data_IF_938343000683
#
_entry.id   IF_938343000683
#
_cell.length_a   1.000
_cell.length_b   1.000
_cell.length_c   1.000
_cell.angle_alpha   90.00
_cell.angle_beta   90.00
_cell.angle_gamma   90.00
#
_symmetry.space_group_name_H-M   'P 1'
#
loop_
_entity.id
_entity.type
_entity.pdbx_description
1 polymer ?
#
# COMPACT_ATOMS: atom_id res chain seq x y z
N UNK A 1 -2.75 -8.24 14.19
CA UNK A 1 -3.53 -8.08 14.35
C UNK A 1 -4.38 -8.92 12.87
N UNK A 2 -3.79 -7.61 11.68
CA UNK A 2 -3.93 -8.17 10.43
C UNK A 2 -3.43 -9.58 10.20
N UNK A 3 -2.61 -10.27 10.37
CA UNK A 3 -2.40 -11.78 10.07
C UNK A 3 -3.69 -12.75 10.56
N UNK A 4 -4.64 -12.64 11.01
CA UNK A 4 -5.63 -13.11 11.35
C UNK A 4 -6.71 -12.97 9.60
N UNK A 5 -6.57 -11.97 9.28
CA UNK A 5 -7.17 -11.39 7.57
C UNK A 5 -6.72 -11.81 6.52
N UNK A 6 -5.12 -12.35 6.90
CA UNK A 6 -3.99 -12.82 5.66
C UNK A 6 -3.80 -14.45 5.43
N UNK A 7 -3.92 -15.17 5.10
CA UNK A 7 -3.57 -16.49 4.19
C UNK A 7 -2.29 -16.81 4.40
N UNK A 8 -1.66 -17.34 5.34
CA UNK A 8 -0.28 -17.89 4.90
C UNK A 8 0.52 -16.55 5.74
N UNK A 9 0.58 -15.70 6.33
CA UNK A 9 1.48 -14.91 6.33
C UNK A 9 2.66 -15.19 6.46
N UNK A 10 3.07 -15.79 6.60
CA UNK A 10 4.30 -16.63 7.39
C UNK A 10 4.87 -16.91 6.46
N UNK A 11 4.11 -17.48 5.26
CA UNK A 11 5.40 -17.60 3.74
C UNK A 11 5.21 -16.65 2.39
N UNK A 12 4.40 -15.23 2.83
CA UNK A 12 4.92 -14.17 2.04
C UNK A 12 5.68 -14.04 2.07
N UNK A 13 6.24 -12.94 0.81
CA UNK A 13 7.44 -11.96 0.83
C UNK A 13 7.13 -11.08 1.71
N UNK A 14 8.08 -10.18 2.55
CA UNK A 14 7.64 -8.72 3.33
C UNK A 14 6.47 -7.65 2.33
N UNK A 15 7.13 -7.42 1.02
CA UNK A 15 6.31 -6.52 0.24
C UNK A 15 4.84 -6.73 0.01
N UNK A 16 4.98 -8.28 -0.31
CA UNK A 16 3.40 -9.02 -0.25
C UNK A 16 2.82 -8.71 0.95
N UNK A 17 2.93 -9.11 1.88
CA UNK A 17 2.34 -9.24 3.75
C UNK A 17 2.08 -7.69 3.59
N UNK A 18 2.99 -6.67 3.17
CA UNK A 18 2.48 -5.29 3.61
C UNK A 18 1.35 -4.75 2.61
N UNK A 19 1.22 -5.18 1.26
CA UNK A 19 0.37 -4.58 1.05
C UNK A 19 -0.88 -5.76 1.05
N UNK A 20 -1.20 -7.25 1.18
CA UNK A 20 -2.15 -7.62 2.11
C UNK A 20 -2.83 -6.94 3.35
N UNK A 21 -1.77 -6.15 4.03
CA UNK A 21 -2.07 -5.72 5.49
C UNK A 21 -2.59 -4.17 5.10
N UNK A 22 -1.73 -3.62 4.33
CA UNK A 22 -2.68 -2.21 3.53
C UNK A 22 -4.25 -2.76 3.43
N UNK A 23 -4.43 -3.53 2.25
CA UNK A 23 -5.78 -4.14 2.06
C UNK A 23 -6.79 -4.43 3.56
N UNK A 24 -5.98 -5.24 4.04
CA UNK A 24 -7.07 -5.25 5.42
C UNK A 24 -7.32 -4.42 5.99
N UNK A 25 -6.62 -3.46 5.98
CA UNK A 25 -7.37 -1.82 6.77
C UNK A 25 -7.77 -1.73 6.05
N UNK A 26 -7.97 -1.12 4.66
CA UNK A 26 -8.65 -0.24 3.68
C UNK A 26 -10.25 -1.16 3.75
N UNK A 27 -10.43 -2.23 3.54
CA UNK A 27 -11.63 -2.95 3.53
C UNK A 27 -12.18 -2.78 4.83
N UNK A 28 -11.65 -2.98 6.27
CA UNK A 28 -11.92 -2.79 7.24
C UNK A 28 -12.81 -2.05 7.47
N UNK A 29 -12.39 -0.26 7.30
CA UNK A 29 -11.95 1.38 7.42
C UNK A 29 -13.57 1.22 6.72
N UNK A 30 -13.46 0.78 5.32
CA UNK A 30 -14.31 0.66 4.43
C UNK A 30 -15.36 0.60 4.55
N UNK A 31 -15.80 -0.86 5.96
CA UNK A 31 -16.69 -1.73 6.10
C UNK A 31 -16.86 -0.89 7.35
N UNK A 32 -17.04 -0.10 7.82
CA UNK A 32 -17.25 0.66 8.87
C UNK A 32 -17.77 2.01 8.35
N UNK A 33 -17.18 2.70 7.32
CA UNK A 33 -18.45 3.89 6.38
C UNK A 33 -19.23 2.84 5.76
N UNK A 34 -19.00 1.46 5.39
CA UNK A 34 -20.33 1.42 4.73
C UNK A 34 -21.45 1.21 5.94
N UNK A 35 -21.32 1.02 7.46
CA UNK A 35 -22.21 0.59 7.81
C UNK A 35 -22.74 1.74 8.67
N UNK A 36 -22.29 2.85 8.77
CA UNK A 36 -22.28 4.23 9.13
C UNK A 36 -22.96 4.44 8.28
N UNK A 37 -22.97 4.65 6.54
CA UNK A 37 -23.95 4.86 5.14
C UNK A 37 -24.95 4.54 5.58
N UNK A 38 -24.70 2.81 5.89
CA UNK A 38 -26.08 1.92 5.38
C UNK A 38 -27.29 2.28 6.68
N UNK A 39 -26.72 2.90 8.04
CA UNK A 39 -27.85 3.39 8.83
C UNK A 39 -27.94 4.56 8.70
N UNK A 40 -27.04 5.40 8.10
CA UNK A 40 -27.51 7.10 7.77
C UNK A 40 -28.42 7.15 7.24
N UNK A 41 -28.35 6.64 5.31
CA UNK A 41 -29.30 6.56 4.51
C UNK A 41 -30.60 6.01 4.71
N UNK A 42 -30.75 4.94 5.38
CA UNK A 42 -32.20 3.83 5.51
C UNK A 42 -32.61 4.84 6.45
N UNK A 43 -32.01 5.42 7.86
CA UNK A 43 -33.08 6.78 8.84
C UNK A 43 -33.44 7.81 7.66
N UNK A 44 -32.59 7.92 6.70
CA UNK A 44 -32.70 9.37 6.07
C UNK A 44 -33.99 8.93 4.62
N UNK A 45 -34.27 7.90 4.26
CA UNK A 45 -35.59 7.22 3.46
C UNK A 45 -34.75 6.82 2.11
N UNK A 46 -33.35 7.33 1.70
CA UNK A 46 -32.97 7.55 0.91
C UNK A 46 -31.84 6.34 -0.24
N UNK A 47 -33.17 5.24 -0.44
CA UNK A 47 -33.04 3.81 -1.23
C UNK A 47 -31.45 4.10 -1.99
N UNK A 48 -31.51 4.74 -3.00
CA UNK A 48 -30.13 4.48 -4.17
C UNK A 48 -28.67 4.57 -3.06
N UNK A 49 -29.04 4.98 -1.87
CA UNK A 49 -27.37 5.72 -0.84
C UNK A 49 -27.42 4.17 -0.20
N UNK A 50 -28.62 3.80 0.28
CA UNK A 50 -28.88 2.97 0.83
C UNK A 50 -27.87 1.47 0.26
N UNK A 51 -28.38 1.41 -0.59
CA UNK A 51 -28.44 -0.26 -1.82
C UNK A 51 -26.59 0.21 -2.21
N UNK A 52 -25.88 0.88 -2.20
CA UNK A 52 -24.83 1.08 -2.77
C UNK A 52 -23.92 1.22 -1.30
N UNK A 53 -24.28 1.64 0.11
CA UNK A 53 -24.27 1.31 1.50
C UNK A 53 -23.77 -0.13 1.67
N UNK A 54 -25.04 -0.89 1.09
CA UNK A 54 -25.04 -2.72 1.67
C UNK A 54 -23.90 -3.31 0.77
N UNK A 55 -24.41 -2.87 -0.46
CA UNK A 55 -23.08 -3.21 -1.74
C UNK A 55 -21.69 -2.99 -1.32
N UNK A 56 -21.57 -1.86 -0.97
CA UNK A 56 -19.89 -1.54 -0.48
C UNK A 56 -19.89 -2.96 0.59
N UNK A 57 -20.52 -3.02 1.41
CA UNK A 57 -20.55 -3.93 2.79
C UNK A 57 -20.57 -5.18 2.33
N UNK A 58 -21.23 -5.29 1.16
CA UNK A 58 -21.00 -7.04 0.41
C UNK A 58 -19.91 -7.18 -0.09
N UNK A 59 -19.49 -6.20 -1.03
CA UNK A 59 -17.67 -6.03 -1.94
C UNK A 59 -16.48 -6.20 -0.59
N UNK A 60 -16.73 -5.35 0.09
CA UNK A 60 -15.47 -5.39 1.15
C UNK A 60 -15.60 -6.74 1.81
N UNK A 61 -16.74 -7.66 2.30
CA UNK A 61 -16.50 -8.62 2.89
C UNK A 61 -16.00 -9.79 1.97
N UNK A 62 -16.42 -9.86 0.73
CA UNK A 62 -15.77 -10.63 -0.42
C UNK A 62 -14.36 -10.32 -0.51
N UNK A 63 -13.97 -9.14 -0.60
CA UNK A 63 -12.52 -9.31 -0.36
C UNK A 63 -11.69 -9.36 0.64
N UNK A 64 -12.14 -9.07 1.72
CA UNK A 64 -11.62 -9.70 2.77
C UNK A 64 -11.60 -11.46 2.78
N UNK A 65 -12.73 -12.18 2.22
CA UNK A 65 -12.88 -13.33 2.41
C UNK A 65 -11.85 -13.94 1.05
N UNK A 66 -11.71 -13.30 -0.01
CA UNK A 66 -10.88 -13.09 -0.96
C UNK A 66 -8.93 -13.65 -0.52
N UNK A 67 -8.90 -12.39 0.39
CA UNK A 67 -7.30 -12.46 1.20
C UNK A 67 -7.43 -13.47 2.02
N UNK A 68 -8.26 -13.87 2.73
CA UNK A 68 -7.96 -14.43 3.65
C UNK A 68 -8.04 -16.17 3.09
N UNK A 69 -8.73 -16.14 2.41
CA UNK A 69 -8.90 -17.59 1.51
C UNK A 69 -8.28 -17.98 0.66
N UNK A 70 -7.84 -17.01 -0.26
CA UNK A 70 -6.68 -17.07 -1.57
C UNK A 70 -5.30 -16.03 -1.65
N UNK A 71 -4.43 -16.62 -2.26
CA UNK A 71 -3.31 -15.90 -2.49
C UNK A 71 -3.48 -14.68 -3.39
N UNK A 72 -4.40 -14.12 -3.85
CA UNK A 72 -4.87 -13.30 -4.81
C UNK A 72 -4.92 -12.45 -4.21
N UNK A 73 -4.00 -11.27 -3.56
CA UNK A 73 -4.07 -10.04 -2.92
C UNK A 73 -4.78 -8.86 -3.77
N UNK A 74 -3.94 -8.74 -5.08
CA UNK A 74 -4.41 -7.85 -6.08
C UNK A 74 -5.76 -8.10 -6.58
N UNK A 75 -6.45 -9.63 -6.60
CA UNK A 75 -7.85 -9.27 -6.95
C UNK A 75 -8.91 -8.67 -5.66
N UNK A 76 -8.40 -9.36 -4.33
CA UNK A 76 -9.00 -8.89 -3.48
C UNK A 76 -9.13 -7.11 -2.93
N UNK A 77 -7.90 -6.42 -3.45
CA UNK A 77 -7.18 -5.19 -3.34
C UNK A 77 -8.34 -4.22 -4.43
N UNK A 78 -8.45 -5.01 -5.93
CA UNK A 78 -9.67 -4.35 -6.80
C UNK A 78 -10.86 -4.76 -6.74
N UNK A 79 -11.51 -5.47 -5.95
CA UNK A 79 -13.00 -6.23 -5.58
C UNK A 79 -13.15 -4.74 -4.26
N UNK A 80 -12.10 -4.60 -3.64
CA UNK A 80 -12.54 -3.64 -2.19
C UNK A 80 -12.31 -2.18 -3.27
N UNK A 81 -11.84 -2.03 -4.60
CA UNK A 81 -11.19 -0.35 -4.84
C UNK A 81 -12.75 -0.15 -5.07
N UNK A 82 -13.71 -1.44 -6.29
CA UNK A 82 -14.56 -1.21 -7.19
C UNK A 82 -15.45 -0.86 -5.83
N UNK A 83 -15.71 -1.55 -4.80
CA UNK A 83 -16.89 -1.30 -4.13
C UNK A 83 -16.70 0.27 -3.36
N UNK A 84 -15.75 0.36 -3.12
CA UNK A 84 -15.73 2.32 -2.41
C UNK A 84 -15.48 2.78 -3.58
N UNK A 85 -15.15 2.84 -4.45
CA UNK A 85 -15.61 3.45 -6.36
C UNK A 85 -16.91 3.45 -6.55
N UNK A 86 -17.57 2.96 -6.42
CA UNK A 86 -19.04 2.52 -6.57
C UNK A 86 -19.82 3.00 -5.95
N UNK A 87 -19.89 3.34 -3.99
CA UNK A 87 -20.41 3.98 -3.31
C UNK A 87 -20.26 5.41 -3.32
N UNK A 88 -18.76 6.00 -3.47
CA UNK A 88 -18.54 7.56 -3.18
C UNK A 88 -19.02 8.07 -4.70
N UNK A 89 -18.78 7.39 -5.60
CA UNK A 89 -19.32 7.98 -6.78
C UNK A 89 -21.14 8.49 -6.85
N UNK A 90 -21.48 6.67 -6.45
CA UNK A 90 -23.44 7.35 -6.14
C UNK A 90 -23.16 8.61 -5.30
N UNK A 91 -22.84 8.65 -3.99
CA UNK A 91 -23.05 9.45 -3.10
C UNK A 91 -22.66 10.86 -3.55
N UNK A 92 -21.80 10.92 -4.24
CA UNK A 92 -20.80 12.30 -5.37
C UNK A 92 -22.62 12.58 -6.17
N UNK A 93 -22.90 11.83 -6.96
CA UNK A 93 -23.89 12.22 -8.05
C UNK A 93 -25.03 12.84 -7.26
N UNK A 94 -25.27 11.38 -6.37
CA UNK A 94 -26.97 11.85 -5.35
C UNK A 94 -27.25 13.15 -4.74
N UNK A 95 -25.88 14.03 -4.42
CA UNK A 95 -25.49 14.60 -3.67
C UNK A 95 -25.50 16.22 -4.22
N UNK A 96 -25.47 16.42 -5.23
CA UNK A 96 -25.26 17.43 -6.15
C UNK A 96 -24.41 17.40 -7.40
N UNK A 97 -23.49 16.17 -7.35
CA UNK A 97 -22.72 16.12 -8.64
C UNK A 97 -21.02 16.25 -8.11
N UNK A 98 -19.93 16.73 -8.84
CA UNK A 98 -18.71 16.75 -8.15
C UNK A 98 -18.61 18.29 -7.74
N UNK A 99 -19.13 19.38 -8.20
CA UNK A 99 -19.15 20.64 -7.92
C UNK A 99 -19.84 20.70 -7.16
N UNK A 100 -21.02 20.48 -6.72
CA UNK A 100 -22.14 21.27 -5.47
C UNK A 100 -21.90 20.22 -4.56
N UNK A 101 -21.20 19.26 -4.50
CA UNK A 101 -21.42 18.28 -3.42
C UNK A 101 -20.78 18.14 -2.16
N UNK A 102 -21.19 18.32 -0.56
CA UNK A 102 -20.51 18.42 0.17
C UNK A 102 -19.85 16.79 0.66
N UNK A 103 -20.14 16.10 -0.46
CA UNK A 103 -19.38 14.49 -0.41
C UNK A 103 -18.26 14.55 -1.46
N UNK A 104 -17.67 15.44 -1.90
CA UNK A 104 -17.01 15.98 -3.42
C UNK A 104 -15.38 15.50 -2.69
N UNK A 105 -14.78 15.34 -1.30
CA UNK A 105 -13.49 14.90 -0.68
C UNK A 105 -13.56 13.50 -0.79
N UNK A 106 -14.86 12.75 -0.91
CA UNK A 106 -14.47 11.10 -1.52
C UNK A 106 -13.35 10.76 -2.69
N UNK A 107 -13.69 11.74 -3.83
CA UNK A 107 -12.88 11.72 -4.65
C UNK A 107 -10.94 11.38 -4.30
N UNK A 108 -10.20 12.57 -3.69
CA UNK A 108 -9.33 12.75 -3.70
C UNK A 108 -8.98 11.46 -2.71
N UNK A 109 -9.40 11.33 -1.59
CA UNK A 109 -9.51 10.23 -0.79
C UNK A 109 -9.42 8.64 -1.28
N UNK A 110 -9.71 8.50 -2.59
CA UNK A 110 -9.83 7.41 -2.81
C UNK A 110 -8.64 7.10 -3.98
N UNK A 111 -8.01 8.12 -4.69
CA UNK A 111 -7.02 8.47 -5.32
C UNK A 111 -5.94 8.00 -4.32
N UNK A 112 -5.48 8.77 -2.60
CA UNK A 112 -4.66 8.45 -1.84
C UNK A 112 -4.83 7.11 -1.68
N UNK A 113 -5.94 6.33 -1.49
CA UNK A 113 -6.27 4.93 -1.08
C UNK A 113 -5.44 3.98 -2.31
N UNK A 114 -5.60 3.79 -3.49
CA UNK A 114 -5.07 3.62 -4.38
C UNK A 114 -3.58 3.57 -4.43
N UNK A 115 -2.63 4.72 -4.60
CA UNK A 115 -1.22 5.08 -4.27
C UNK A 115 -1.19 4.10 -3.26
N UNK A 116 -1.13 4.45 -1.96
CA UNK A 116 -1.05 3.57 -0.92
C UNK A 116 -0.90 2.45 -0.67
N UNK A 117 -2.44 1.78 -1.22
CA UNK A 117 -2.59 0.01 -0.93
C UNK A 117 -2.06 -0.58 -2.31
N UNK A 118 -2.46 0.18 -3.59
CA UNK A 118 -1.70 -0.91 -4.81
C UNK A 118 -0.27 -1.05 -5.86
N UNK A 119 -0.22 -1.30 -6.92
CA UNK A 119 1.19 -0.83 -7.59
C UNK A 119 1.02 0.69 -8.48
N UNK A 120 1.99 0.74 -8.53
CA UNK A 120 1.73 2.39 -9.63
C UNK A 120 1.06 2.22 -10.48
N UNK A 121 0.45 1.42 -10.91
CA UNK A 121 0.32 0.53 -12.74
C UNK A 121 -1.43 0.67 -11.97
N UNK A 122 -1.64 -0.04 -11.12
CA UNK A 122 -2.98 -0.11 -10.75
C UNK A 122 -4.07 0.88 -9.91
N UNK A 123 -2.83 1.45 -9.08
CA UNK A 123 -2.95 3.33 -8.77
C UNK A 123 -3.41 3.84 -9.86
N UNK A 124 -2.59 4.14 -10.68
CA UNK A 124 -3.09 5.17 -11.88
C UNK A 124 -4.36 5.11 -12.77
N UNK A 125 -4.72 3.54 -12.88
CA UNK A 125 -5.65 3.32 -13.94
C UNK A 125 -7.33 2.85 -12.78
N UNK A 126 -7.38 2.88 -11.80
CA UNK A 126 -7.74 3.43 -10.86
C UNK A 126 -8.24 4.96 -10.61
N UNK A 127 -6.93 5.78 -10.56
CA UNK A 127 -6.88 7.25 -10.51
C UNK A 127 -7.84 7.21 -11.54
N UNK A 128 -6.98 7.14 -13.05
CA UNK A 128 -7.92 7.63 -13.97
C UNK A 128 -8.90 7.33 -14.32
N UNK A 129 -10.13 6.46 -13.51
CA UNK A 129 -11.45 6.29 -13.69
C UNK A 129 -11.54 7.35 -12.71
N UNK A 130 -11.82 7.36 -11.82
CA UNK A 130 -12.46 8.48 -10.73
C UNK A 130 -12.02 10.00 -11.59
N UNK A 131 -10.82 10.17 -12.21
CA UNK A 131 -10.71 11.46 -12.81
C UNK A 131 -11.84 11.39 -14.23
N UNK A 132 -11.95 10.17 -14.93
CA UNK A 132 -12.72 10.55 -16.13
C UNK A 132 -14.50 10.75 -15.47
N UNK A 133 -14.63 10.01 -14.16
CA UNK A 133 -15.94 9.76 -14.01
C UNK A 133 -16.70 11.61 -13.47
N UNK A 134 -14.92 11.89 -12.35
CA UNK A 134 -15.46 13.27 -12.45
C UNK A 134 -15.38 14.53 -13.25
N UNK A 135 -14.55 14.36 -14.32
CA UNK A 135 -14.46 15.09 -15.47
C UNK A 135 -16.13 15.15 -16.29
N UNK A 136 -16.42 13.80 -16.37
CA UNK A 136 -17.81 13.57 -17.03
C UNK A 136 -18.90 14.54 -15.89
N UNK A 137 -18.94 14.52 -14.60
CA UNK A 137 -20.07 14.98 -13.92
C UNK A 137 -19.46 16.46 -14.12
N UNK A 138 -18.59 16.83 -14.30
CA UNK A 138 -18.20 18.51 -14.65
C UNK A 138 -18.56 18.98 -15.58
N UNK A 139 -18.47 18.56 -16.92
CA UNK A 139 -19.35 18.62 -18.29
C UNK A 139 -20.62 18.76 -17.82
N UNK A 140 -21.34 17.84 -17.35
CA UNK A 140 -22.84 17.58 -17.04
C UNK A 140 -23.50 19.04 -16.79
N UNK A 141 -22.48 19.27 -15.08
CA UNK A 141 -22.80 20.52 -14.71
C UNK A 141 -22.87 21.74 -15.50
N UNK A 142 -21.70 21.67 -16.25
CA UNK A 142 -21.47 23.06 -17.12
C UNK A 142 -22.07 23.19 -18.11
N UNK A 143 -23.32 21.79 -18.54
CA UNK A 143 -23.75 21.71 -19.63
C UNK A 143 -25.11 22.16 -19.26
N UNK A 144 -25.69 22.45 -18.06
CA UNK A 144 -26.86 22.51 -17.18
C UNK A 144 -27.46 21.47 -16.96
N UNK A 145 -26.68 20.06 -16.43
CA UNK A 145 -27.27 19.14 -15.93
C UNK A 145 -27.88 19.15 -14.60
N UNK A 146 -28.87 19.12 -13.94
CA UNK A 146 -28.99 19.81 -12.83
C UNK A 146 -29.22 17.75 -12.19
N UNK A 147 -28.41 18.17 -10.94
CA UNK A 147 -27.74 16.64 -9.96
C UNK A 147 -28.98 16.39 -9.32
N UNK A 148 -29.32 15.19 -8.80
CA UNK A 148 -30.41 14.92 -7.81
C UNK A 148 -29.67 15.72 -6.51
N UNK A 149 -30.56 16.45 -6.03
CA UNK A 149 -29.95 16.79 -4.39
C UNK A 149 -30.60 15.97 -3.39
N UNK A 150 -30.01 15.90 -2.17
CA UNK A 150 -30.26 15.28 -1.01
C UNK A 150 -30.91 16.09 0.10
N UNK A 151 -32.75 16.22 -0.05
CA UNK A 151 -33.34 16.89 0.98
C UNK A 151 -33.05 16.67 2.23
N UNK A 152 -32.25 17.19 3.34
CA UNK A 152 -32.02 16.28 4.61
C UNK A 152 -32.80 17.54 5.36
N UNK A 153 -33.31 17.66 6.90
CA UNK A 153 -33.80 18.95 7.67
C UNK A 153 -32.12 19.46 7.87
N UNK A 154 -32.24 21.20 8.40
CA UNK A 154 -31.29 21.87 8.80
C UNK A 154 -30.20 20.98 9.76
N UNK A 155 -30.78 20.07 10.81
CA UNK A 155 -29.72 19.40 11.43
C UNK A 155 -28.90 18.19 10.87
N UNK A 156 -29.70 17.94 9.95
CA UNK A 156 -29.07 16.51 9.12
C UNK A 156 -28.47 17.27 8.21
N UNK A 157 -28.60 18.16 7.49
CA UNK A 157 -27.81 18.70 6.73
C UNK A 157 -26.09 19.11 7.37
N UNK A 158 -26.08 19.76 8.37
CA UNK A 158 -24.89 20.43 9.43
C UNK A 158 -24.08 18.91 9.54
N UNK A 159 -25.03 18.10 9.64
CA UNK A 159 -24.02 16.70 9.95
C UNK A 159 -23.74 15.83 8.27
N UNK A 160 -24.59 16.38 7.41
CA UNK A 160 -23.95 15.66 6.09
C UNK A 160 -22.19 16.34 6.15
N UNK A 161 -22.69 17.80 6.02
CA UNK A 161 -21.15 18.54 5.83
C UNK A 161 -20.15 18.13 6.79
N UNK A 162 -20.01 18.46 7.81
CA UNK A 162 -19.07 17.37 8.95
C UNK A 162 -19.04 16.46 8.40
N UNK A 163 -19.61 15.72 8.17
CA UNK A 163 -19.06 14.11 7.46
C UNK A 163 -18.62 13.88 6.19
N UNK A 164 -19.08 14.80 5.30
CA UNK A 164 -18.66 14.97 4.20
C UNK A 164 -17.17 16.18 3.67
N UNK A 165 -16.77 16.37 4.87
CA UNK A 165 -15.82 17.11 4.77
C UNK A 165 -14.73 16.13 5.91
N UNK A 166 -14.78 16.30 6.91
CA UNK A 166 -14.40 15.96 8.15
C UNK A 166 -13.91 13.91 7.79
N UNK A 167 -14.49 13.77 7.56
CA UNK A 167 -14.91 12.26 7.81
C UNK A 167 -13.73 11.71 6.67
N UNK A 168 -13.51 11.86 5.07
CA UNK A 168 -12.47 11.74 4.22
C UNK A 168 -11.08 12.48 4.79
N UNK A 169 -10.81 13.37 5.29
CA UNK A 169 -9.67 14.09 5.65
C UNK A 169 -8.80 13.55 7.10
N UNK A 170 -10.09 12.91 7.79
CA UNK A 170 -9.27 12.19 8.75
C UNK A 170 -9.01 10.72 8.03
N UNK A 171 -9.60 9.98 7.48
CA UNK A 171 -9.59 8.85 7.06
C UNK A 171 -7.77 8.98 6.33
N UNK A 172 -8.02 9.75 5.11
CA UNK A 172 -6.18 10.50 5.13
C UNK A 172 -5.23 10.42 5.79
N UNK A 173 -5.72 11.15 7.30
CA UNK A 173 -4.82 11.52 8.13
C UNK A 173 -4.30 10.19 8.66
N UNK A 174 -5.28 9.18 9.08
CA UNK A 174 -5.12 7.55 9.54
C UNK A 174 -4.25 7.26 8.85
N UNK A 175 -4.95 6.52 7.49
CA UNK A 175 -3.89 6.22 6.14
C UNK A 175 -2.09 6.39 6.20
N UNK A 176 -2.15 7.98 6.08
CA UNK A 176 -0.63 8.55 6.05
C UNK A 176 -0.31 8.38 6.85
N UNK A 177 -0.63 8.51 8.22
CA UNK A 177 0.40 8.21 9.43
C UNK A 177 0.38 6.47 9.72
N UNK A 178 -0.21 5.70 9.33
CA UNK A 178 -0.07 4.01 9.16
C UNK A 178 0.86 3.74 8.02
N UNK A 179 0.91 4.48 7.13
CA UNK A 179 1.70 4.14 6.16
C UNK A 179 3.47 5.19 6.34
N UNK A 180 3.17 5.84 7.19
CA UNK A 180 4.39 6.44 7.23
C UNK A 180 5.47 5.91 8.26
N UNK A 181 5.02 5.45 9.36
CA UNK A 181 4.92 4.57 10.34
C UNK A 181 5.80 3.02 9.05
N UNK A 182 5.40 2.37 8.70
CA UNK A 182 5.86 1.49 7.91
C UNK A 182 6.71 2.00 7.16
N UNK A 183 6.70 3.24 6.29
CA UNK A 183 8.08 3.63 5.62
C UNK A 183 9.27 3.77 6.39
N UNK A 184 9.26 4.45 7.50
CA UNK A 184 10.33 4.82 8.69
C UNK A 184 10.70 3.33 8.19
N UNK A 185 10.15 2.69 9.20
CA UNK A 185 10.84 1.13 9.97
C UNK A 185 11.14 0.51 8.47
N UNK A 186 10.61 0.63 6.88
CA UNK A 186 11.75 -0.13 6.20
C UNK A 186 12.66 0.99 5.61
N UNK A 187 12.87 2.06 6.09
CA UNK A 187 14.13 2.65 5.56
C UNK A 187 15.40 2.36 6.65
N UNK A 188 14.92 2.57 8.03
CA UNK A 188 15.80 1.90 9.11
C UNK A 188 16.29 0.38 9.00
N UNK A 189 15.59 -0.53 7.93
CA UNK A 189 16.15 -1.50 7.82
C UNK A 189 17.14 -1.61 6.76
N UNK A 190 16.49 -1.00 5.87
CA UNK A 190 17.61 -0.88 4.65
C UNK A 190 18.63 -0.04 4.83
N UNK A 191 19.21 0.55 6.08
CA UNK A 191 20.18 1.25 6.46
C UNK A 191 21.28 0.18 6.72
N UNK A 192 20.35 -0.17 7.77
CA UNK A 192 21.12 -1.73 8.83
C UNK A 192 21.46 -2.79 7.98
N UNK A 193 20.99 -3.00 6.83
CA UNK A 193 21.53 -4.15 5.62
C UNK A 193 22.88 -3.29 5.06
N UNK A 194 22.51 -2.36 4.85
CA UNK A 194 23.50 -1.28 3.80
C UNK A 194 24.82 -1.42 4.90
N UNK A 195 24.77 -1.37 6.44
CA UNK A 195 26.10 -1.13 7.19
C UNK A 195 26.33 -2.34 7.01
N UNK A 196 25.30 -3.61 7.31
CA UNK A 196 26.08 -4.69 7.77
C UNK A 196 26.74 -5.35 6.46
N UNK A 197 26.13 -4.99 5.07
CA UNK A 197 27.02 -5.38 4.56
C UNK A 197 28.49 -4.63 3.55
N UNK A 198 28.24 -3.06 4.38
CA UNK A 198 29.68 -2.52 4.22
C UNK A 198 30.85 -3.29 5.05
N UNK A 199 30.37 -3.54 6.28
CA UNK A 199 31.19 -4.34 7.15
C UNK A 199 31.61 -5.65 6.77
N UNK A 200 30.54 -6.31 6.37
CA UNK A 200 30.84 -7.31 5.33
C UNK A 200 32.17 -7.47 4.28
N UNK A 201 32.27 -6.21 3.42
CA UNK A 201 33.01 -6.20 2.35
C UNK A 201 33.82 -5.59 2.67
N UNK A 202 34.03 -4.72 3.89
CA UNK A 202 35.75 -4.69 4.45
C UNK A 202 36.69 -5.47 5.24
N UNK A 203 35.44 -6.67 6.13
CA UNK A 203 36.41 -7.87 6.60
C UNK A 203 36.85 -8.49 5.31
N UNK A 204 36.18 -8.67 4.50
CA UNK A 204 36.86 -9.23 2.89
C UNK A 204 37.81 -8.75 2.44
N UNK A 205 38.11 -7.72 2.46
CA UNK A 205 38.95 -6.75 1.79
C UNK A 205 40.25 -7.42 2.29
N UNK A 206 39.93 -7.16 3.93
CA UNK A 206 40.94 -7.59 5.25
C UNK A 206 41.62 -9.15 5.27
N UNK A 207 40.59 -9.89 4.71
CA UNK A 207 41.12 -11.65 4.32
C UNK A 207 41.63 -11.30 3.34
N UNK A 208 41.39 -11.03 2.05
CA UNK A 208 41.97 -11.12 1.05
C UNK A 208 43.48 -10.26 1.01
N UNK A 209 43.92 -9.23 1.72
CA UNK A 209 45.02 -8.60 2.27
C UNK A 209 46.19 -9.60 2.89
N UNK A 210 45.44 -10.00 3.91
CA UNK A 210 46.01 -11.51 5.03
C UNK A 210 46.44 -12.51 3.68
N UNK A 211 45.28 -13.33 2.88
CA UNK A 211 45.79 -14.30 2.00
C UNK A 211 47.02 -13.58 1.28
N UNK A 212 46.60 -12.61 0.52
CA UNK A 212 48.00 -12.36 -0.45
C UNK A 212 49.31 -12.13 0.40
N UNK A 213 48.99 -11.37 1.44
CA UNK A 213 51.01 -11.58 2.56
C UNK A 213 50.79 -13.03 2.91
N UNK A 214 50.09 -13.80 3.18
CA UNK A 214 50.41 -15.39 3.41
C UNK A 214 50.98 -15.84 2.01
N UNK A 215 50.74 -15.83 0.60
CA UNK A 215 50.99 -16.49 -0.23
C UNK A 215 51.96 -15.31 -0.82
N UNK A 216 52.85 -14.95 -0.65
CA UNK A 216 53.99 -14.06 -0.46
C UNK A 216 55.32 -14.80 -0.31
N UNK A 217 55.00 -15.04 1.51
CA UNK A 217 55.40 -15.53 2.58
C UNK A 217 55.83 -17.24 2.29
N UNK A 218 54.21 -17.79 2.07
CA UNK A 218 54.64 -19.41 1.13
C UNK A 218 55.95 -18.85 -0.27
N UNK A 219 55.85 -18.45 -0.88
CA UNK A 219 56.54 -18.30 -1.90
C UNK A 219 58.13 -17.79 -1.59
N UNK A 220 58.42 -17.02 -0.74
CA UNK A 220 59.66 -16.80 -0.06
C UNK A 220 59.87 -17.50 0.50
N UNK A 221 59.48 -18.63 1.33
CA UNK A 221 59.98 -20.04 2.22
C UNK A 221 60.22 -21.08 0.92
N UNK A 222 59.43 -21.11 0.01
CA UNK A 222 59.91 -22.20 -1.08
C UNK A 222 61.18 -21.39 -2.38
N UNK A 223 61.14 -21.03 -2.33
CA UNK A 223 62.85 -20.00 -3.02
C UNK A 223 63.74 -20.77 -2.07
N UNK A 224 63.30 -20.46 -0.38
CA UNK A 224 65.08 -20.37 0.27
C UNK A 224 64.91 -22.04 0.25
N UNK A 225 63.86 -23.14 0.26
CA UNK A 225 64.00 -23.75 -0.47
C UNK A 225 64.55 -24.64 -0.72
N UNK A 226 64.65 -23.79 -2.05
CA UNK A 226 64.80 -24.31 -3.70
C UNK A 226 66.56 -23.97 -3.57
N UNK A 227 67.01 -23.03 -2.97
CA UNK A 227 68.39 -22.53 -2.79
C UNK A 227 69.40 -23.87 -1.36
N UNK A 228 68.47 -24.16 -0.98
CA UNK A 228 69.34 -25.50 -0.30
C UNK A 228 68.95 -26.43 -0.53
N UNK A 229 68.26 -26.76 -1.17
CA UNK A 229 68.22 -27.89 -2.18
C UNK A 229 69.52 -27.84 -3.47
N UNK A 230 69.71 -27.18 -3.85
CA UNK A 230 71.08 -26.39 -4.85
C UNK A 230 71.98 -26.46 -4.29
N UNK A 231 72.37 -26.30 -2.74
CA UNK A 231 73.43 -26.29 -2.33
C UNK A 231 74.05 -28.03 -1.82
N UNK A 232 72.88 -28.75 -1.31
CA UNK A 232 72.89 -29.76 -0.46
C UNK A 232 73.40 -30.87 -2.12
N UNK A 233 72.45 -30.62 -3.00
CA UNK A 233 73.60 -31.28 -4.67
C UNK A 233 74.86 -30.89 -4.93
N UNK A 234 75.21 -29.64 -4.84
CA UNK A 234 76.63 -29.16 -5.29
C UNK A 234 77.86 -29.91 -4.41
N UNK A 235 77.51 -29.75 -3.50
CA UNK A 235 78.36 -30.68 -1.88
C UNK A 235 77.74 -32.15 -1.87
N UNK A 236 77.47 -32.47 -2.54
CA UNK A 236 76.74 -34.42 -2.59
C UNK A 236 77.85 -34.64 -4.23
N UNK A 237 78.20 -34.23 -4.65
CA UNK A 237 78.62 -34.29 -6.20
C UNK A 237 80.67 -34.00 -6.36
N UNK A 238 81.37 -33.41 -5.12
CA UNK A 238 82.15 -33.28 -4.90
C UNK A 238 83.04 -34.28 -3.89
#
# INVERSE_FOLDING_TARGET
MWHYFINNSDSLSRNTLRKAEITAVFSVVALVVGLYSAIKWQSNGHASLFLTSIALILVEVIALAVLRFSKMITLALNIGFFGMVLHAVNIIFQSGGIVDSTQAFWAPLLIVAFYLSASRIMALTWSVGILAVSAVMTYLHTSGYQFPTINLSASKQNIEIWSGMLLPLFVICFAQSFTSKQKESAISRAEKAQKESALQAEKASEGEKKLDSMLLAVNESVQELDEVIHQVNTQSTN
#
